data_IF_759118572598
#
_entry.id   IF_759118572598
#
_cell.length_a   1.000
_cell.length_b   1.000
_cell.length_c   1.000
_cell.angle_alpha   90.00
_cell.angle_beta   90.00
_cell.angle_gamma   90.00
#
_symmetry.space_group_name_H-M   'P 1'
#
loop_
_entity.id
_entity.type
_entity.pdbx_description
1 polymer ?
#
# COMPACT_ATOMS: atom_id res chain seq x y z
N UNK A 1 26.69 -12.85 25.39
CA UNK A 1 26.09 -13.36 24.49
C UNK A 1 26.18 -13.12 22.84
N UNK A 2 26.01 -14.18 21.94
CA UNK A 2 26.56 -13.41 20.65
C UNK A 2 25.13 -13.03 20.05
N UNK A 3 24.97 -11.39 19.62
CA UNK A 3 24.07 -10.83 18.77
C UNK A 3 23.24 -11.20 17.93
N UNK A 4 22.13 -12.38 18.04
CA UNK A 4 21.95 -12.98 16.82
C UNK A 4 21.55 -11.62 15.86
N UNK A 5 21.66 -11.67 14.41
CA UNK A 5 20.97 -10.76 13.63
C UNK A 5 19.40 -11.11 13.85
N UNK A 6 18.78 -10.11 13.86
CA UNK A 6 17.47 -9.55 13.70
C UNK A 6 16.95 -8.31 13.40
N UNK A 7 15.46 -7.74 13.20
CA UNK A 7 15.34 -6.77 12.83
C UNK A 7 14.17 -5.85 14.11
N UNK A 8 14.74 -4.91 14.36
CA UNK A 8 14.24 -4.37 15.74
C UNK A 8 12.51 -4.34 16.05
N UNK A 9 12.05 -5.02 17.07
CA UNK A 9 10.54 -5.08 17.05
C UNK A 9 10.20 -6.23 17.13
N UNK A 10 10.18 -7.18 15.78
CA UNK A 10 10.19 -8.24 15.36
C UNK A 10 10.41 -9.36 16.20
N UNK A 11 10.03 -9.52 17.23
CA UNK A 11 10.28 -10.21 18.23
C UNK A 11 9.73 -11.64 18.01
N UNK A 12 8.10 -11.69 17.52
CA UNK A 12 7.15 -12.59 17.64
C UNK A 12 6.51 -12.45 16.39
N UNK A 13 6.77 -13.22 15.02
CA UNK A 13 6.93 -13.53 13.84
C UNK A 13 6.88 -14.90 13.21
N UNK A 14 6.38 -14.92 11.96
CA UNK A 14 6.50 -15.93 11.04
C UNK A 14 7.52 -15.97 10.43
N UNK A 15 8.35 -15.04 10.61
CA UNK A 15 9.64 -15.08 9.87
C UNK A 15 10.55 -15.09 10.69
N UNK A 16 12.00 -15.69 10.79
CA UNK A 16 12.74 -16.16 11.57
C UNK A 16 14.49 -15.15 10.88
N UNK A 17 14.63 -13.64 11.41
CA UNK A 17 15.81 -12.86 10.97
C UNK A 17 17.35 -13.61 11.72
N UNK A 18 17.61 -14.88 12.00
CA UNK A 18 17.90 -15.20 12.44
C UNK A 18 18.74 -16.12 11.27
N UNK A 19 17.64 -16.77 10.37
CA UNK A 19 18.14 -16.66 9.18
C UNK A 19 18.30 -16.32 8.24
N UNK A 20 19.74 -16.74 7.34
CA UNK A 20 20.23 -15.79 5.74
C UNK A 20 19.16 -15.46 5.15
N UNK A 21 18.34 -16.76 4.83
CA UNK A 21 17.14 -16.50 3.81
C UNK A 21 16.04 -15.02 3.91
N UNK A 22 15.97 -14.83 4.56
CA UNK A 22 14.79 -14.10 5.93
C UNK A 22 15.02 -12.84 5.16
N UNK A 23 16.81 -12.02 4.81
CA UNK A 23 17.44 -11.23 4.67
C UNK A 23 17.18 -10.87 3.21
N UNK A 24 16.83 -11.97 2.25
CA UNK A 24 16.95 -11.46 0.82
C UNK A 24 15.69 -10.83 0.48
N UNK A 25 15.90 -10.35 -0.76
CA UNK A 25 14.84 -9.16 -1.05
C UNK A 25 12.83 -9.19 -0.89
N UNK A 26 12.48 -10.71 -1.20
CA UNK A 26 11.41 -10.20 -1.19
C UNK A 26 10.54 -10.26 0.35
N UNK A 27 11.59 -11.31 1.36
CA UNK A 27 11.26 -10.86 2.78
C UNK A 27 11.57 -9.66 3.41
N UNK A 28 12.74 -9.26 3.46
CA UNK A 28 13.38 -8.35 4.17
C UNK A 28 12.53 -6.45 3.29
N UNK A 29 12.30 -6.67 2.06
CA UNK A 29 11.37 -5.31 1.76
C UNK A 29 10.31 -5.05 2.43
N UNK A 30 9.49 -6.70 2.88
CA UNK A 30 8.18 -6.06 3.78
C UNK A 30 8.28 -6.21 4.83
N UNK A 31 9.77 -6.88 5.91
CA UNK A 31 10.17 -6.86 7.08
C UNK A 31 10.27 -5.81 7.49
N UNK A 32 11.32 -4.77 6.54
CA UNK A 32 12.24 -3.60 7.06
C UNK A 32 11.29 -2.23 7.47
N UNK A 33 9.91 -2.30 7.11
CA UNK A 33 9.04 -1.29 6.84
C UNK A 33 8.41 -1.25 8.38
N UNK A 34 7.90 -2.76 8.51
CA UNK A 34 7.73 -3.09 10.10
C UNK A 34 8.63 -2.82 10.94
N UNK A 35 9.81 -3.13 10.87
CA UNK A 35 11.06 -3.02 12.04
C UNK A 35 10.75 -1.48 11.91
N UNK A 36 11.06 -0.25 11.08
CA UNK A 36 10.92 0.92 10.79
C UNK A 36 9.71 1.81 11.66
N UNK A 37 8.53 1.12 11.25
CA UNK A 37 7.37 1.71 12.28
C UNK A 37 7.76 1.09 13.52
N UNK A 38 8.03 0.05 14.59
CA UNK A 38 8.14 -0.79 15.65
C UNK A 38 9.20 0.65 16.54
N UNK A 39 10.41 0.78 15.58
CA UNK A 39 11.44 1.61 16.09
C UNK A 39 10.75 2.78 16.03
N UNK A 40 10.51 3.43 15.15
CA UNK A 40 9.69 4.83 15.40
C UNK A 40 8.54 5.13 16.73
N UNK A 41 7.91 3.95 17.07
CA UNK A 41 7.05 3.36 18.41
C UNK A 41 7.70 4.06 19.61
N UNK A 42 8.88 3.53 19.55
CA UNK A 42 10.08 3.35 20.70
C UNK A 42 10.35 4.58 21.11
N UNK A 43 10.37 5.22 19.92
CA UNK A 43 10.98 7.13 19.70
C UNK A 43 9.52 7.55 20.17
N UNK A 44 8.56 7.23 20.44
CA UNK A 44 7.08 7.91 20.39
C UNK A 44 6.76 9.11 19.12
N UNK A 45 7.46 8.51 17.70
CA UNK A 45 7.64 9.45 16.88
C UNK A 45 6.39 8.50 16.36
N UNK A 46 5.70 9.50 15.44
CA UNK A 46 4.11 9.06 15.35
C UNK A 46 4.56 9.03 13.50
N UNK A 47 4.03 8.24 12.45
CA UNK A 47 3.99 8.37 11.63
C UNK A 47 3.15 9.50 10.21
N UNK A 48 3.43 9.43 9.17
CA UNK A 48 2.15 10.62 8.47
C UNK A 48 0.98 9.66 8.19
N UNK A 49 0.28 10.45 8.63
CA UNK A 49 -1.64 9.59 8.05
C UNK A 49 -2.16 10.64 6.64
N UNK A 50 -1.84 9.88 5.72
CA UNK A 50 -3.00 10.56 4.34
C UNK A 50 -4.26 9.80 4.84
N UNK A 51 -5.40 10.94 4.93
CA UNK A 51 -6.83 10.66 5.08
C UNK A 51 -7.10 11.34 4.05
N UNK A 52 -8.68 10.96 3.58
CA UNK A 52 -9.17 11.72 2.80
C UNK A 52 -10.22 13.18 3.30
N UNK A 53 -10.50 13.75 3.42
CA UNK A 53 -10.85 15.24 3.90
C UNK A 53 -11.20 15.90 2.72
N UNK A 54 -12.40 16.45 3.14
CA UNK A 54 -12.70 17.56 1.92
C UNK A 54 -13.07 17.72 0.57
N UNK A 55 -12.94 16.38 0.00
CA UNK A 55 -12.07 15.74 -1.68
C UNK A 55 -10.87 16.19 -1.92
N UNK A 56 -9.94 16.06 -0.54
CA UNK A 56 -8.27 15.95 -1.06
C UNK A 56 -7.68 14.99 0.11
N UNK A 57 -6.19 14.64 -0.15
CA UNK A 57 -6.04 14.21 0.56
C UNK A 57 -4.88 14.80 1.45
N UNK A 58 -5.10 14.35 2.69
CA UNK A 58 -4.37 15.27 3.94
C UNK A 58 -3.80 14.88 4.65
N UNK A 59 -2.18 15.09 5.01
CA UNK A 59 -1.47 14.66 5.71
C UNK A 59 -1.55 14.99 6.93
N UNK A 60 -1.78 14.26 8.00
CA UNK A 60 -1.58 14.50 9.56
C UNK A 60 -0.86 13.31 10.03
N UNK A 61 -0.97 13.18 11.81
CA UNK A 61 -0.32 12.00 12.19
C UNK A 61 -1.16 11.14 12.44
N UNK A 62 -0.46 9.85 12.99
CA UNK A 62 -1.26 8.55 13.84
C UNK A 62 -0.06 8.12 14.20
N UNK A 63 -0.18 7.26 15.82
CA UNK A 63 0.66 6.40 15.98
C UNK A 63 0.77 5.18 15.81
N UNK A 64 1.81 4.36 15.31
CA UNK A 64 2.16 3.57 15.09
C UNK A 64 1.11 2.52 16.36
N UNK A 65 1.09 2.31 16.92
CA UNK A 65 -0.14 1.81 18.16
C UNK A 65 -1.67 1.41 17.40
N UNK A 66 -2.24 2.80 16.95
CA UNK A 66 -3.10 2.64 15.97
C UNK A 66 -3.29 2.01 14.52
N UNK A 67 -1.75 2.29 14.01
CA UNK A 67 -1.80 1.55 12.72
C UNK A 67 -1.54 0.04 12.81
N UNK A 68 -1.49 -0.42 13.86
CA UNK A 68 -1.21 -2.20 14.36
C UNK A 68 -2.96 -2.23 15.17
N UNK A 69 -3.44 -1.87 15.80
CA UNK A 69 -4.47 -1.88 16.32
C UNK A 69 -4.12 -2.55 17.89
N UNK A 70 -3.02 -2.49 18.15
CA UNK A 70 -2.08 -2.36 19.15
C UNK A 70 -0.76 -2.16 19.91
N UNK A 71 -0.58 -2.06 20.97
CA UNK A 71 0.77 -1.66 21.10
C UNK A 71 2.36 -1.98 20.47
N UNK A 72 2.85 -1.38 19.55
CA UNK A 72 4.01 -1.70 18.72
C UNK A 72 5.21 -2.79 19.99
N UNK A 73 4.95 -2.65 21.28
CA UNK A 73 5.76 -3.41 21.87
C UNK A 73 5.46 -4.52 22.60
N UNK A 74 3.87 -4.56 22.65
CA UNK A 74 3.10 -5.55 23.42
C UNK A 74 3.93 -7.24 23.07
N UNK A 75 3.38 -7.87 24.28
CA UNK A 75 4.24 -8.94 24.37
C UNK A 75 3.54 -10.09 23.44
N UNK A 76 1.83 -9.78 23.24
CA UNK A 76 0.82 -10.50 22.85
C UNK A 76 0.68 -10.11 20.93
N UNK A 77 1.77 -8.97 20.21
CA UNK A 77 1.79 -8.98 19.19
C UNK A 77 2.16 -10.13 18.35
N UNK A 78 1.74 -10.40 17.51
CA UNK A 78 2.97 -11.49 16.39
C UNK A 78 2.36 -10.64 14.71
N UNK A 79 3.21 -10.48 14.22
CA UNK A 79 3.84 -10.43 12.86
C UNK A 79 3.72 -11.27 11.66
N UNK A 80 2.66 -11.50 11.06
CA UNK A 80 2.34 -12.70 10.28
C UNK A 80 2.50 -12.37 9.35
N UNK A 81 3.51 -11.96 8.49
CA UNK A 81 4.01 -11.69 7.01
C UNK A 81 3.10 -12.59 5.97
N UNK A 82 2.89 -12.61 4.96
CA UNK A 82 2.46 -13.18 3.74
C UNK A 82 1.22 -13.92 3.97
N UNK A 83 -0.27 -13.33 5.24
CA UNK A 83 -0.94 -14.28 5.45
C UNK A 83 -1.94 -13.57 5.22
N UNK A 84 -3.35 -14.05 5.15
CA UNK A 84 -5.02 -13.67 5.30
C UNK A 84 -5.42 -12.94 6.31
N UNK A 85 -5.77 -11.93 5.88
CA UNK A 85 -6.50 -11.42 6.92
C UNK A 85 -8.09 -11.88 7.12
N UNK A 86 -7.98 -12.97 7.69
CA UNK A 86 -9.19 -14.17 7.75
C UNK A 86 -10.53 -12.91 8.29
N UNK A 87 -10.79 -12.06 8.63
CA UNK A 87 -12.05 -11.61 8.87
C UNK A 87 -12.64 -11.44 7.35
N UNK A 88 -12.00 -10.69 6.56
CA UNK A 88 -11.96 -10.28 5.25
C UNK A 88 -12.71 -11.66 4.25
N UNK A 89 -12.25 -12.53 4.52
CA UNK A 89 -12.58 -13.67 3.59
C UNK A 89 -14.20 -14.12 3.45
N UNK A 90 -14.90 -13.32 4.73
CA UNK A 90 -16.78 -13.41 4.33
C UNK A 90 -17.52 -12.74 3.30
N UNK A 91 -16.29 -11.88 2.87
CA UNK A 91 -16.30 -10.72 1.20
C UNK A 91 -16.45 -11.44 -0.19
N UNK A 92 -15.42 -12.35 0.32
CA UNK A 92 -14.91 -13.16 -1.12
C UNK A 92 -15.78 -14.30 -1.40
N UNK A 93 -15.81 -15.25 -2.82
CA UNK A 93 -15.78 -15.99 -3.80
C UNK A 93 -14.73 -16.81 -3.78
N UNK A 94 -14.38 -17.98 -3.22
CA UNK A 94 -13.12 -18.59 -3.03
C UNK A 94 -12.15 -18.33 -2.00
N UNK A 95 -10.58 -18.52 -1.92
CA UNK A 95 -9.93 -18.11 -1.18
C UNK A 95 -9.39 -16.59 -0.94
N UNK A 96 -9.58 -16.02 0.45
CA UNK A 96 -8.68 -14.93 0.02
C UNK A 96 -7.22 -14.59 -0.52
N UNK A 97 -6.83 -13.90 -1.00
CA UNK A 97 -5.49 -13.66 -1.11
C UNK A 97 -4.70 -13.17 -0.36
N UNK A 98 -3.54 -13.47 0.14
CA UNK A 98 -2.60 -13.10 1.04
C UNK A 98 -2.01 -11.32 1.13
N UNK A 99 -2.30 -10.96 1.66
CA UNK A 99 -1.47 -9.57 2.19
C UNK A 99 -0.20 -9.72 2.52
N UNK A 100 0.27 -8.25 2.55
CA UNK A 100 2.07 -8.53 2.90
C UNK A 100 2.14 -8.73 4.48
N UNK A 101 1.00 -7.81 4.99
CA UNK A 101 1.11 -8.47 6.50
C UNK A 101 0.07 -8.19 7.06
N UNK A 102 -0.26 -9.16 8.11
CA UNK A 102 -1.47 -9.05 9.20
C UNK A 102 -0.70 -9.16 10.98
N UNK A 103 -0.90 -8.06 11.14
CA UNK A 103 -1.11 -8.12 12.44
C UNK A 103 -1.98 -9.09 13.16
N UNK A 104 -1.70 -9.52 13.90
CA UNK A 104 -2.57 -10.93 15.42
C UNK A 104 -2.24 -10.80 16.60
N UNK A 105 -3.31 -11.05 17.23
CA UNK A 105 -3.00 -11.59 18.91
C UNK A 105 -2.66 -12.91 19.08
N UNK A 106 -1.01 -13.04 19.66
CA UNK A 106 -0.24 -14.11 19.50
C UNK A 106 -1.21 -15.24 20.35
N UNK A 107 -1.90 -15.01 21.55
CA UNK A 107 -3.13 -15.49 22.37
C UNK A 107 -4.04 -16.22 22.25
N UNK A 108 -4.70 -15.29 20.93
CA UNK A 108 -6.23 -15.35 20.36
C UNK A 108 -6.11 -16.07 19.41
N UNK A 109 -5.33 -16.08 18.28
CA UNK A 109 -5.13 -15.64 17.29
C UNK A 109 -5.59 -14.96 15.92
N UNK A 110 -6.45 -13.53 16.53
CA UNK A 110 -7.30 -12.90 16.09
C UNK A 110 -6.60 -11.69 15.65
N UNK A 111 -7.15 -11.61 14.34
CA UNK A 111 -6.45 -10.50 12.88
C UNK A 111 -6.85 -9.48 14.28
N UNK A 112 -5.73 -8.54 13.74
CA UNK A 112 -5.80 -7.09 14.60
C UNK A 112 -6.48 -6.14 13.08
N UNK A 113 -5.08 -5.98 12.25
CA UNK A 113 -4.91 -5.58 11.01
C UNK A 113 -4.20 -6.16 9.85
N UNK A 114 -4.58 -5.61 8.69
CA UNK A 114 -4.47 -6.36 7.92
C UNK A 114 -3.67 -4.81 7.22
N UNK A 115 -2.49 -4.71 6.21
CA UNK A 115 -1.61 -3.69 5.78
C UNK A 115 -1.04 -4.09 3.98
N UNK A 116 -1.18 -3.72 3.40
CA UNK A 116 -0.17 -3.56 2.09
C UNK A 116 0.92 -2.87 2.54
N UNK A 117 2.09 -3.16 1.98
CA UNK A 117 3.52 -2.43 2.30
C UNK A 117 4.05 -2.33 1.04
N UNK A 118 4.47 -1.06 0.67
CA UNK A 118 5.54 -0.48 -0.30
C UNK A 118 6.74 0.09 0.04
N UNK A 119 7.31 -0.07 -0.23
CA UNK A 119 8.85 0.46 0.32
C UNK A 119 9.38 1.41 -1.39
N UNK A 120 9.66 2.41 -1.06
CA UNK A 120 9.20 3.42 -1.92
C UNK A 120 10.75 4.10 -2.51
N UNK A 121 11.24 4.42 -3.31
CA UNK A 121 12.55 5.29 -3.31
C UNK A 121 12.08 6.53 -3.57
N UNK A 122 13.19 7.48 -3.08
CA UNK A 122 12.65 9.22 -2.89
C UNK A 122 14.18 10.14 -3.19
N UNK A 123 14.21 10.63 -4.20
CA UNK A 123 13.14 10.81 -5.17
C UNK A 123 13.39 9.46 -6.14
N UNK A 124 11.97 9.24 -7.24
CA UNK A 124 11.77 8.55 -8.15
C UNK A 124 12.70 9.08 -9.79
N UNK A 125 12.70 8.32 -10.42
CA UNK A 125 13.04 8.68 -11.68
C UNK A 125 12.20 9.86 -12.74
N UNK A 126 11.19 10.21 -12.55
CA UNK A 126 10.22 11.55 -12.76
C UNK A 126 10.58 12.56 -11.86
N UNK A 127 11.05 12.56 -10.62
CA UNK A 127 11.40 13.88 -9.77
C UNK A 127 12.69 13.87 -9.37
N UNK A 128 13.50 13.21 -9.91
CA UNK A 128 14.98 12.98 -9.11
C UNK A 128 15.97 14.11 -9.54
N UNK A 129 15.22 15.38 -10.14
CA UNK A 129 16.15 16.13 -11.05
C UNK A 129 15.41 17.30 -10.86
N UNK A 130 14.12 17.77 -9.64
CA UNK A 130 14.08 18.75 -9.14
C UNK A 130 14.16 18.94 -7.92
N UNK A 131 13.93 20.04 -7.40
CA UNK A 131 14.48 20.23 -5.38
C UNK A 131 13.42 19.23 -4.73
N UNK A 132 14.06 18.97 -3.31
CA UNK A 132 13.66 18.19 -2.70
C UNK A 132 11.91 18.10 -1.91
N UNK A 133 11.79 19.33 -1.93
CA UNK A 133 10.09 19.49 -1.95
C UNK A 133 9.40 19.02 -3.04
N UNK A 134 9.47 18.78 -4.34
CA UNK A 134 9.15 18.31 -5.56
C UNK A 134 9.71 16.79 -5.41
N UNK A 135 10.15 16.10 -4.41
CA UNK A 135 10.63 14.40 -4.61
C UNK A 135 9.90 14.24 -4.20
N UNK A 136 8.93 12.74 -5.16
CA UNK A 136 8.02 12.17 -5.16
C UNK A 136 8.55 10.53 -5.32
N UNK A 137 7.86 9.53 -4.92
CA UNK A 137 8.16 8.30 -5.14
C UNK A 137 6.97 7.12 -5.99
N UNK A 138 7.70 6.47 -6.72
CA UNK A 138 6.99 6.04 -7.56
C UNK A 138 6.37 4.28 -6.38
N UNK A 139 4.44 4.79 -6.78
CA UNK A 139 4.19 3.40 -6.10
C UNK A 139 3.58 2.45 -7.26
N UNK A 140 3.51 0.89 -7.18
CA UNK A 140 2.84 -0.15 -7.79
C UNK A 140 2.34 -1.03 -6.61
N UNK A 141 1.22 -1.05 -7.33
CA UNK A 141 -0.52 -1.49 -6.26
C UNK A 141 -0.34 -3.00 -7.28
N UNK A 142 -1.01 -4.00 -6.47
CA UNK A 142 -0.98 -5.46 -6.92
C UNK A 142 -2.37 -5.11 -7.22
N UNK A 143 -3.05 -6.08 -8.10
CA UNK A 143 -4.72 -6.44 -8.14
C UNK A 143 -5.34 -6.93 -6.43
N UNK A 144 -4.31 -7.77 -5.86
CA UNK A 144 -4.76 -8.22 -4.37
C UNK A 144 -5.06 -7.03 -3.44
N UNK A 145 -4.55 -6.03 -3.63
CA UNK A 145 -4.23 -4.93 -2.81
C UNK A 145 -5.94 -4.08 -2.70
N UNK A 146 -5.92 -4.08 -3.92
CA UNK A 146 -7.74 -3.84 -4.29
C UNK A 146 -8.36 -4.25 -3.88
N UNK A 147 -8.51 -5.78 -3.69
CA UNK A 147 -9.26 -7.02 -3.03
C UNK A 147 -9.07 -6.75 -1.49
N UNK A 148 -8.32 -6.57 -0.72
CA UNK A 148 -7.88 -6.10 0.60
C UNK A 148 -8.96 -4.07 0.92
N UNK A 149 -8.73 -3.57 -0.20
CA UNK A 149 -9.13 -2.18 -0.36
C UNK A 149 -11.01 -2.21 -0.39
N UNK A 150 -11.35 -3.15 -1.16
CA UNK A 150 -12.88 -3.45 -1.18
C UNK A 150 -13.42 -4.06 -0.31
N UNK A 151 -12.49 -5.11 0.78
CA UNK A 151 -13.13 -5.33 2.11
C UNK A 151 -13.54 -4.55 2.92
N UNK A 152 -11.98 -3.61 3.37
CA UNK A 152 -11.55 -3.07 4.04
C UNK A 152 -13.01 -1.41 4.12
N UNK A 153 -13.71 -1.26 2.83
CA UNK A 153 -14.36 -0.26 2.75
C UNK A 153 -16.36 -0.93 3.07
N UNK A 154 -16.20 -2.24 2.71
CA UNK A 154 -17.61 -2.88 2.93
C UNK A 154 -17.28 -3.21 4.41
N UNK A 155 -16.84 -3.45 4.85
CA UNK A 155 -16.23 -3.31 6.61
C UNK A 155 -16.65 -2.10 7.18
N UNK A 156 -16.35 -1.02 6.74
CA UNK A 156 -16.49 0.10 7.33
C UNK A 156 -17.82 0.47 6.86
N UNK A 157 -18.16 0.71 6.01
CA UNK A 157 -19.83 0.83 5.67
C UNK A 157 -20.90 0.07 6.10
N UNK A 158 -20.38 -1.38 6.30
CA UNK A 158 -21.24 -2.16 6.70
C UNK A 158 -22.79 -1.90 5.95
N UNK A 159 -23.66 -2.17 6.47
CA UNK A 159 -24.99 -1.87 5.98
C UNK A 159 -25.25 -0.78 4.89
N UNK A 160 -24.55 0.55 5.63
CA UNK A 160 -24.66 2.14 5.15
C UNK A 160 -24.12 1.69 3.28
N UNK A 161 -23.74 0.96 3.21
CA UNK A 161 -22.73 1.04 1.75
C UNK A 161 -23.76 0.95 0.76
N UNK A 162 -25.11 0.22 0.82
CA UNK A 162 -26.17 0.41 0.09
C UNK A 162 -26.66 1.62 -0.38
N UNK A 163 -26.62 2.20 0.43
CA UNK A 163 -27.23 3.91 0.47
C UNK A 163 -26.05 4.42 -0.39
N UNK A 164 -24.75 4.33 -0.11
CA UNK A 164 -23.51 5.17 -1.22
C UNK A 164 -22.83 4.34 -2.78
N UNK A 165 -23.98 2.80 -2.84
CA UNK A 165 -23.68 2.91 -4.17
C UNK A 165 -24.70 3.38 -5.48
N UNK A 166 -24.12 3.92 -6.43
CA UNK A 166 -25.55 4.37 -7.50
C UNK A 166 -25.03 3.40 -8.48
N UNK A 167 -26.22 3.03 -9.01
CA UNK A 167 -26.29 1.91 -10.09
C UNK A 167 -27.85 2.12 -11.26
N UNK A 168 -27.73 3.37 -11.57
CA UNK A 168 -28.94 3.98 -12.20
C UNK A 168 -28.78 3.49 -13.65
N UNK A 169 -27.34 3.14 -14.17
CA UNK A 169 -27.50 2.62 -15.70
C UNK A 169 -26.83 1.33 -15.61
N UNK A 170 -27.42 0.35 -14.50
CA UNK A 170 -26.79 -0.73 -14.91
C UNK A 170 -28.08 -1.64 -15.05
N UNK A 171 -27.43 -2.59 -16.05
CA UNK A 171 -29.14 -3.86 -16.33
C UNK A 171 -28.36 -5.04 -15.73
N UNK A 172 -29.36 -6.09 -15.69
CA UNK A 172 -28.84 -7.28 -15.31
C UNK A 172 -27.91 -8.19 -16.48
N UNK A 173 -28.03 -7.96 -17.70
CA UNK A 173 -27.35 -7.98 -18.84
C UNK A 173 -25.88 -7.36 -19.11
N UNK A 174 -25.32 -6.73 -18.31
CA UNK A 174 -24.40 -5.47 -18.60
C UNK A 174 -22.96 -6.34 -18.88
N UNK A 175 -22.32 -6.65 -19.98
CA UNK A 175 -21.29 -7.10 -20.11
C UNK A 175 -19.75 -6.38 -19.73
N UNK A 176 -19.45 -6.77 -18.33
CA UNK A 176 -18.04 -5.94 -17.76
C UNK A 176 -17.23 -6.45 -18.94
N UNK A 177 -17.05 -6.91 -19.71
CA UNK A 177 -15.68 -7.46 -20.48
C UNK A 177 -15.56 -6.75 -21.69
N UNK A 178 -17.12 -6.09 -21.99
CA UNK A 178 -17.33 -5.07 -23.35
C UNK A 178 -16.56 -3.48 -22.94
N UNK A 179 -15.80 -2.86 -23.17
CA UNK A 179 -15.77 -1.63 -22.51
C UNK A 179 -17.36 -0.35 -23.03
N UNK A 180 -17.68 -1.10 -24.20
CA UNK A 180 -18.77 -0.18 -24.95
C UNK A 180 -20.24 0.07 -23.63
N UNK A 181 -20.35 -0.91 -22.59
CA UNK A 181 -21.34 -1.04 -22.01
C UNK A 181 -20.74 -0.29 -20.73
N UNK A 182 -19.54 -0.53 -20.25
CA UNK A 182 -18.94 -0.42 -19.11
C UNK A 182 -18.75 1.35 -19.16
N UNK A 183 -18.43 2.22 -20.15
CA UNK A 183 -17.93 3.41 -20.18
C UNK A 183 -19.41 4.25 -19.32
N UNK A 184 -20.31 3.72 -20.14
CA UNK A 184 -21.75 4.50 -19.58
C UNK A 184 -22.44 4.51 -18.38
N UNK A 185 -21.50 3.26 -18.10
CA UNK A 185 -21.18 3.33 -15.86
C UNK A 185 -20.28 4.23 -15.06
N UNK A 186 -19.74 4.72 -16.27
CA UNK A 186 -18.12 5.98 -15.59
C UNK A 186 -18.80 7.14 -14.27
N UNK A 187 -20.17 7.55 -14.89
CA UNK A 187 -20.57 8.61 -13.87
C UNK A 187 -20.82 7.78 -12.89
N UNK A 188 -21.85 6.85 -12.71
CA UNK A 188 -22.10 5.97 -11.33
C UNK A 188 -21.25 5.48 -10.53
N UNK A 189 -19.85 5.08 -11.25
CA UNK A 189 -18.78 4.80 -10.59
C UNK A 189 -18.04 6.09 -10.27
N UNK A 190 -18.13 7.15 -10.91
CA UNK A 190 -17.74 8.36 -10.40
C UNK A 190 -18.02 8.92 -8.40
N UNK A 191 -19.60 8.67 -9.26
CA UNK A 191 -20.53 9.29 -7.75
C UNK A 191 -20.14 8.50 -6.50
N UNK A 192 -20.21 6.86 -7.23
CA UNK A 192 -20.27 6.22 -5.92
C UNK A 192 -19.17 6.47 -4.86
N UNK A 193 -17.83 6.28 -5.96
CA UNK A 193 -16.44 6.30 -5.40
C UNK A 193 -16.36 7.85 -4.48
N UNK A 194 -16.73 8.80 -5.19
CA UNK A 194 -17.16 10.36 -4.47
C UNK A 194 -17.63 10.22 -2.83
N UNK A 195 -18.99 9.36 -3.37
CA UNK A 195 -19.73 9.28 -1.99
C UNK A 195 -19.15 8.42 -0.58
N UNK A 196 -18.31 7.69 -1.18
CA UNK A 196 -17.27 6.88 0.06
C UNK A 196 -16.38 7.75 0.53
N UNK A 197 -15.73 8.63 0.02
CA UNK A 197 -14.66 9.57 0.15
C UNK A 197 -15.54 10.56 0.70
N UNK A 198 -16.85 11.04 0.62
CA UNK A 198 -17.60 12.47 1.33
C UNK A 198 -18.28 12.05 2.51
N UNK A 199 -18.13 10.55 2.93
CA UNK A 199 -19.11 10.38 4.20
C UNK A 199 -18.09 10.82 5.30
N UNK A 200 -18.56 12.31 6.01
CA UNK A 200 -18.09 12.38 7.16
C UNK A 200 -18.30 11.19 8.31
N UNK A 201 -19.25 10.08 8.39
CA UNK A 201 -19.28 9.39 9.62
C UNK A 201 -18.38 8.52 8.90
N UNK A 202 -17.57 8.00 7.83
CA UNK A 202 -17.05 7.36 7.70
C UNK A 202 -15.48 7.18 8.53
N UNK A 203 -15.24 5.85 9.70
CA UNK A 203 -13.71 6.12 10.05
C UNK A 203 -12.92 5.49 8.96
N UNK A 204 -11.83 6.00 8.89
CA UNK A 204 -11.19 6.14 7.94
C UNK A 204 -9.54 4.90 8.54
N UNK A 205 -9.57 3.89 7.87
CA UNK A 205 -8.27 2.81 8.16
C UNK A 205 -7.63 2.72 8.10
N UNK A 206 -6.30 2.44 8.87
CA UNK A 206 -5.12 2.05 8.03
C UNK A 206 -5.31 0.87 6.81
N UNK A 207 -4.16 1.78 5.78
CA UNK A 207 -4.44 -0.22 4.62
C UNK A 207 -2.80 0.26 4.16
N UNK A 208 -2.67 0.95 3.68
CA UNK A 208 -1.20 0.60 3.22
C UNK A 208 0.04 1.56 3.46
N UNK A 209 1.22 0.90 3.98
CA UNK A 209 2.53 1.41 4.85
C UNK A 209 2.82 1.87 3.57
N UNK A 210 3.32 2.91 3.35
CA UNK A 210 4.64 3.32 2.25
C UNK A 210 5.60 4.24 2.76
N UNK A 211 6.88 3.22 3.34
CA UNK A 211 7.99 3.51 3.63
C UNK A 211 8.74 4.51 2.88
N UNK A 212 9.46 5.33 2.55
CA UNK A 212 10.01 6.32 1.76
C UNK A 212 11.74 5.93 2.12
N UNK A 213 12.35 5.82 1.12
CA UNK A 213 13.90 5.65 1.66
C UNK A 213 14.34 6.56 0.93
N UNK A 214 14.96 8.04 1.06
CA UNK A 214 15.55 9.01 -0.09
C UNK A 214 17.19 8.82 0.24
N UNK A 215 17.54 9.25 -1.07
CA UNK A 215 18.81 9.62 -2.00
C UNK A 215 19.17 10.74 -1.96
N UNK A 216 20.50 11.03 -2.16
CA UNK A 216 21.08 12.14 -2.99
C UNK A 216 20.84 12.27 -4.34
N UNK A 217 19.83 12.87 -4.65
CA UNK A 217 18.85 12.99 -6.28
C UNK A 217 19.07 11.05 -6.56
N UNK A 218 19.65 11.16 -7.90
CA UNK A 218 19.70 9.98 -8.30
C UNK A 218 20.86 9.17 -7.42
N UNK A 219 21.57 9.32 -7.11
CA UNK A 219 22.64 8.76 -6.19
C UNK A 219 22.50 7.77 -5.12
N UNK A 220 23.32 5.89 -5.52
CA UNK A 220 22.70 5.32 -4.76
C UNK A 220 22.86 5.61 -3.34
N UNK A 221 23.43 6.67 -2.81
CA UNK A 221 23.37 7.30 -1.25
C UNK A 221 22.65 7.94 -0.75
N UNK A 222 22.47 7.45 0.42
CA UNK A 222 20.98 7.88 0.96
C UNK A 222 21.33 9.03 1.85
N UNK A 223 20.35 10.22 1.77
CA UNK A 223 20.50 11.36 2.52
C UNK A 223 21.00 11.78 4.27
N UNK A 224 21.06 12.16 4.77
CA UNK A 224 21.37 12.21 5.96
C UNK A 224 19.63 11.66 6.76
N UNK A 225 18.93 12.88 6.35
CA UNK A 225 17.56 12.47 6.82
C UNK A 225 16.84 11.67 5.58
N UNK A 226 16.98 9.89 6.16
CA UNK A 226 16.67 8.89 4.50
C UNK A 226 15.54 8.78 4.81
N UNK A 227 14.93 8.22 5.88
CA UNK A 227 14.03 7.41 6.24
C UNK A 227 12.40 8.01 6.75
N UNK A 228 11.37 7.57 6.15
CA UNK A 228 9.88 8.33 6.93
C UNK A 228 9.07 6.89 6.53
N UNK A 229 7.73 7.13 7.23
CA UNK A 229 6.54 6.53 7.32
C UNK A 229 5.07 7.12 6.88
N UNK A 230 5.02 6.91 5.85
CA UNK A 230 3.59 7.29 5.80
C UNK A 230 2.62 6.35 5.00
N UNK A 231 1.38 6.21 5.92
CA UNK A 231 0.21 5.44 6.00
C UNK A 231 -1.31 6.04 5.37
N UNK A 232 -1.22 4.88 3.92
CA UNK A 232 -2.62 5.45 3.82
C UNK A 232 -3.49 5.12 4.69
N UNK A 233 -4.65 5.70 4.84
CA UNK A 233 -6.16 5.22 4.60
C UNK A 233 -6.61 4.38 3.77
N UNK A 234 -7.82 3.62 3.97
CA UNK A 234 -8.51 3.13 2.81
C UNK A 234 -8.71 4.06 1.69
N UNK A 235 -10.03 4.97 2.51
CA UNK A 235 -10.92 6.21 1.57
C UNK A 235 -9.54 7.16 0.98
N UNK A 236 -8.29 7.46 1.74
CA UNK A 236 -7.38 8.43 0.95
C UNK A 236 -6.57 7.36 -0.34
N UNK A 237 -6.94 5.86 -0.02
CA UNK A 237 -6.37 5.40 -1.31
C UNK A 237 -7.56 5.18 -2.44
N UNK A 238 -8.92 5.33 -1.68
CA UNK A 238 -10.21 5.23 -3.20
C UNK A 238 -10.08 7.16 -3.35
N UNK A 239 -9.50 7.62 -2.70
CA UNK A 239 -9.24 9.52 -3.08
C UNK A 239 -8.15 9.41 -4.61
N UNK A 240 -7.02 8.74 -3.98
CA UNK A 240 -6.27 8.83 -4.90
C UNK A 240 -6.23 8.02 -6.24
N UNK A 241 -7.11 6.46 -5.88
CA UNK A 241 -7.77 6.33 -7.78
C UNK A 241 -8.55 7.05 -8.43
N UNK A 242 -9.64 7.66 -7.75
CA UNK A 242 -10.43 8.72 -7.94
C UNK A 242 -9.47 9.70 -9.16
N UNK A 243 -8.68 10.44 -8.49
CA UNK A 243 -7.67 11.44 -9.36
C UNK A 243 -6.72 11.36 -10.07
N UNK A 244 -6.30 9.51 -10.47
CA UNK A 244 -5.59 9.27 -11.58
C UNK A 244 -6.64 8.39 -12.81
N UNK A 245 -7.48 7.88 -12.26
CA UNK A 245 -8.50 7.36 -13.22
C UNK A 245 -8.99 8.09 -13.87
N UNK A 246 -9.24 8.00 -15.76
CA UNK A 246 -10.06 8.76 -16.45
C UNK A 246 -11.84 8.19 -16.76
N UNK A 247 -12.48 8.98 -15.67
CA UNK A 247 -13.78 8.33 -16.02
C UNK A 247 -14.82 9.51 -16.47
N UNK A 248 -13.95 9.93 -17.85
CA UNK A 248 -14.46 10.46 -18.75
C UNK A 248 -15.55 10.15 -19.74
N UNK A 249 -16.79 10.23 -20.27
CA UNK A 249 -18.01 10.01 -21.29
C UNK A 249 -16.55 9.65 -22.65
N UNK A 250 -15.87 10.45 -22.92
CA UNK A 250 -15.37 10.71 -24.55
C UNK A 250 -13.55 9.42 -23.88
N UNK A 251 -13.35 9.19 -22.92
CA UNK A 251 -12.62 8.11 -22.81
C UNK A 251 -12.25 7.28 -23.89
N UNK A 252 -11.06 7.24 -24.43
CA UNK A 252 -11.08 6.54 -26.22
C UNK A 252 -10.58 5.36 -25.70
N UNK A 253 -10.17 4.84 -24.13
CA UNK A 253 -9.39 3.73 -24.11
C UNK A 253 -8.98 3.53 -22.16
N UNK A 254 -9.96 2.05 -21.65
CA UNK A 254 -9.58 2.40 -20.23
C UNK A 254 -8.38 1.82 -19.97
N UNK A 255 -7.71 2.82 -18.95
CA UNK A 255 -6.39 2.60 -18.60
C UNK A 255 -6.20 1.96 -17.41
N UNK A 256 -4.86 1.32 -16.80
CA UNK A 256 -4.69 0.59 -15.84
C UNK A 256 -5.43 1.52 -14.17
N UNK A 257 -5.40 2.69 -14.28
CA UNK A 257 -6.20 3.46 -12.76
C UNK A 257 -7.32 3.43 -13.09
N UNK A 258 -8.17 3.43 -14.42
CA UNK A 258 -9.99 3.82 -14.64
C UNK A 258 -9.93 2.48 -14.76
N UNK A 259 -9.49 0.87 -14.88
CA UNK A 259 -9.90 -0.54 -14.98
C UNK A 259 -9.78 -0.76 -13.18
N UNK A 260 -8.85 -0.01 -12.75
CA UNK A 260 -8.65 -0.21 -11.26
C UNK A 260 -9.91 0.15 -10.26
N UNK A 261 -10.47 1.56 -10.71
CA UNK A 261 -11.80 2.24 -10.13
C UNK A 261 -13.01 1.67 -10.67
N UNK A 262 -12.85 0.98 -12.16
CA UNK A 262 -14.00 -0.07 -12.32
C UNK A 262 -13.98 -1.85 -11.32
N UNK A 263 -13.13 -1.96 -11.15
CA UNK A 263 -12.52 -3.23 -10.22
C UNK A 263 -13.54 -2.89 -8.86
N UNK A 264 -12.51 -1.50 -8.27
CA UNK A 264 -13.64 -1.21 -7.21
C UNK A 264 -14.77 -0.96 -6.74
N UNK A 265 -15.45 -0.61 -7.94
CA UNK A 265 -17.13 -0.49 -7.81
C UNK A 265 -17.30 -1.59 -8.18
N UNK A 266 -17.20 -2.52 -9.07
CA UNK A 266 -17.92 -3.86 -9.25
C UNK A 266 -17.57 -4.87 -8.04
N UNK A 267 -16.36 -5.01 -7.44
CA UNK A 267 -16.11 -5.30 -5.87
C UNK A 267 -17.12 -4.98 -4.98
N UNK A 268 -17.38 -3.55 -4.86
CA UNK A 268 -18.08 -3.29 -3.78
C UNK A 268 -20.13 -3.91 -4.45
N UNK A 269 -20.16 -3.36 -5.37
CA UNK A 269 -21.41 -3.45 -6.09
C UNK A 269 -21.77 -5.29 -5.52
N UNK A 270 -20.91 -6.00 -6.07
CA UNK A 270 -21.54 -7.53 -5.58
C UNK A 270 -21.17 -7.96 -4.04
N UNK A 271 -20.90 -7.21 -3.47
CA UNK A 271 -21.27 -7.14 -1.99
C UNK A 271 -22.34 -6.92 -1.59
N UNK A 272 -22.44 -5.37 -2.12
CA UNK A 272 -24.11 -4.73 -2.33
C UNK A 272 -25.22 -6.17 -2.23
N UNK A 273 -25.37 -6.45 -3.33
CA UNK A 273 -25.80 -7.52 -4.51
C UNK A 273 -26.07 -8.65 -3.76
N UNK A 274 -25.05 -9.39 -3.19
CA UNK A 274 -24.76 -10.98 -3.15
C UNK A 274 -24.05 -11.11 -1.74
N UNK A 275 -23.58 -10.03 -1.23
CA UNK A 275 -22.64 -9.94 0.15
C UNK A 275 -20.87 -10.53 0.39
N UNK A 276 -20.94 -11.16 -1.13
CA UNK A 276 -20.06 -11.37 -1.43
C UNK A 276 -19.25 -11.24 -3.44
N UNK A 277 -17.66 -10.84 -3.50
CA UNK A 277 -17.17 -10.72 -4.72
C UNK A 277 -16.49 -12.14 -5.03
N UNK A 278 -16.55 -12.28 -6.53
CA UNK A 278 -15.53 -12.90 -7.25
C UNK A 278 -14.59 -12.17 -7.80
N UNK A 279 -13.09 -12.16 -6.88
CA UNK A 279 -11.87 -10.83 -7.27
C UNK A 279 -11.48 -11.60 -8.66
N UNK A 280 -10.95 -13.18 -8.26
CA UNK A 280 -10.33 -13.53 -9.63
C UNK A 280 -11.64 -13.32 -10.95
N UNK A 281 -12.59 -13.40 -11.26
CA UNK A 281 -13.04 -13.70 -12.40
C UNK A 281 -13.53 -11.91 -12.43
N UNK A 282 -13.25 -11.30 -11.33
CA UNK A 282 -13.70 -9.65 -11.67
C UNK A 282 -12.25 -9.27 -12.48
N UNK A 283 -11.21 -9.80 -11.84
CA UNK A 283 -9.86 -9.09 -12.40
C UNK A 283 -10.04 -9.27 -13.67
N UNK A 284 -10.05 -11.00 -14.32
CA UNK A 284 -9.98 -11.44 -15.33
C UNK A 284 -10.50 -10.74 -16.31
N UNK A 285 -12.30 -10.77 -16.34
CA UNK A 285 -13.12 -10.10 -17.03
C UNK A 285 -13.32 -8.77 -16.83
N UNK A 286 -12.92 -7.75 -16.48
CA UNK A 286 -12.51 -6.36 -16.73
C UNK A 286 -11.35 -5.78 -16.61
N UNK A 287 -10.63 -6.93 -17.86
CA UNK A 287 -9.29 -6.62 -17.94
C UNK A 287 -8.84 -5.65 -18.90
N UNK A 288 -10.17 -4.94 -19.52
CA UNK A 288 -9.87 -4.31 -21.30
C UNK A 288 -8.49 -3.79 -21.71
N UNK A 289 -8.35 -4.89 -22.25
CA UNK A 289 -6.81 -5.71 -23.49
C UNK A 289 -5.67 -4.58 -22.31
N UNK A 290 -5.39 -4.37 -20.76
CA UNK A 290 -4.32 -4.19 -20.38
C UNK A 290 -4.09 -5.96 -19.81
N UNK A 291 -3.08 -5.69 -19.01
CA UNK A 291 -2.60 -6.54 -18.47
C UNK A 291 -2.58 -6.53 -16.42
N UNK A 292 -3.24 -8.31 -16.33
CA UNK A 292 -3.52 -7.91 -15.12
C UNK A 292 -2.73 -8.33 -13.76
N UNK A 293 -1.09 -7.79 -14.24
CA UNK A 293 -0.17 -8.46 -13.29
C UNK A 293 -0.17 -7.01 -11.97
N UNK A 294 -0.44 -6.09 -12.58
CA UNK A 294 -0.64 -5.17 -11.50
C UNK A 294 -1.88 -4.53 -11.86
N UNK A 295 -2.35 -3.71 -10.50
CA UNK A 295 -3.83 -2.84 -10.68
C UNK A 295 -3.38 -1.66 -11.92
N UNK A 296 -2.44 -0.79 -10.85
CA UNK A 296 -1.54 0.15 -11.60
C UNK A 296 -0.51 0.43 -11.16
N UNK A 297 0.59 1.50 -11.66
CA UNK A 297 1.51 2.73 -10.76
C UNK A 297 1.41 4.03 -11.39
N UNK A 298 1.81 4.75 -9.89
CA UNK A 298 2.19 6.47 -10.39
C UNK A 298 3.21 6.38 -10.27
N UNK A 299 3.64 7.25 -11.14
CA UNK A 299 5.04 7.80 -10.54
C UNK A 299 5.03 9.10 -9.35
N UNK A 300 6.26 9.59 -9.36
CA UNK A 300 6.51 10.51 -8.33
C UNK A 300 5.92 11.99 -8.46
N UNK A 301 5.79 12.17 -9.59
CA UNK A 301 4.73 13.64 -10.12
C UNK A 301 3.74 13.56 -9.52
N UNK A 302 2.74 12.29 -9.82
CA UNK A 302 1.57 11.99 -9.57
C UNK A 302 1.53 11.77 -7.49
N UNK A 303 2.43 11.23 -7.17
CA UNK A 303 2.77 11.00 -5.50
C UNK A 303 2.77 12.15 -4.70
N UNK A 304 3.71 13.15 -5.27
CA UNK A 304 4.24 13.97 -4.55
C UNK A 304 2.84 14.80 -4.08
N UNK A 305 2.50 15.31 -4.63
CA UNK A 305 0.99 15.89 -4.34
C UNK A 305 0.04 15.71 -3.39
N UNK A 306 0.32 14.39 -3.15
CA UNK A 306 -0.58 13.76 -1.77
C UNK A 306 0.34 13.37 -1.19
N UNK A 307 1.13 13.85 -1.18
CA UNK A 307 2.44 13.09 0.26
C UNK A 307 3.15 14.63 0.71
N UNK A 308 2.68 15.77 -0.17
CA UNK A 308 3.63 16.63 0.28
C UNK A 308 3.79 17.43 1.32
N UNK A 309 4.24 17.20 1.88
CA UNK A 309 4.87 17.55 3.59
C UNK A 309 6.23 17.46 3.89
N UNK A 310 6.23 18.65 5.03
CA UNK A 310 7.66 18.49 5.71
C UNK A 310 8.58 17.57 5.82
N UNK A 311 7.61 16.26 6.10
CA UNK A 311 8.64 14.99 6.27
C UNK A 311 9.10 14.05 5.05
N UNK A 312 7.95 14.73 4.06
CA UNK A 312 8.31 13.85 2.34
C UNK A 312 9.67 14.59 2.29
N UNK A 313 9.80 16.09 2.70
CA UNK A 313 11.05 16.79 1.91
C UNK A 313 12.36 16.53 3.03
N UNK A 314 12.30 16.44 3.80
CA UNK A 314 13.16 16.22 5.46
C UNK A 314 12.13 14.65 5.96
N UNK A 315 12.83 13.56 5.97
CA UNK A 315 12.36 12.44 6.36
C UNK A 315 12.93 12.47 7.82
N UNK A 316 11.91 11.98 8.88
CA UNK A 316 12.22 11.91 9.95
C UNK A 316 14.09 11.31 10.70
N UNK A 317 13.59 10.24 9.95
CA UNK A 317 14.64 9.28 10.63
C UNK A 317 16.32 9.00 10.11
N UNK A 318 17.27 9.30 10.64
CA UNK A 318 18.39 9.65 10.17
C UNK A 318 19.21 8.09 9.45
N UNK A 319 20.27 8.89 8.37
CA UNK A 319 21.24 7.25 8.48
C UNK A 319 21.45 6.56 9.13
N UNK A 320 22.14 7.30 10.05
CA UNK A 320 23.17 7.09 10.94
C UNK A 320 22.05 6.34 12.40
N UNK A 321 20.91 5.79 12.01
CA UNK A 321 20.41 5.06 12.95
C UNK A 321 19.39 3.76 12.46
N UNK A 322 19.33 3.91 11.15
CA UNK A 322 19.45 2.23 10.43
C UNK A 322 20.35 1.20 11.42
N UNK A 323 21.54 1.24 11.79
CA UNK A 323 22.18 0.38 12.67
C UNK A 323 21.17 0.01 14.46
N UNK A 324 20.61 1.16 14.36
CA UNK A 324 19.27 0.37 15.68
C UNK A 324 18.49 -0.02 15.16
N UNK A 325 17.82 0.18 14.00
CA UNK A 325 16.18 -1.12 13.33
C UNK A 325 17.32 -2.53 12.84
N UNK A 326 18.49 -2.25 12.46
CA UNK A 326 18.63 -3.98 11.71
C UNK A 326 19.93 -4.19 12.80
N UNK A 327 19.90 -5.27 13.43
CA UNK A 327 20.64 -5.54 14.78
C UNK A 327 21.27 -6.69 14.69
N UNK A 328 22.44 -7.22 15.22
CA UNK A 328 23.29 -8.48 15.43
C UNK A 328 24.17 -8.67 14.13
N UNK A 329 24.37 -7.85 13.69
CA UNK A 329 25.15 -8.18 12.09
C UNK A 329 24.45 -8.51 11.34
N UNK A 330 22.66 -8.55 11.18
CA UNK A 330 22.10 -8.67 9.71
C UNK A 330 22.18 -7.75 8.81
N UNK A 331 22.91 -6.68 8.68
CA UNK A 331 23.69 -6.03 7.39
C UNK A 331 24.21 -7.16 6.68
N UNK A 332 24.89 -7.72 7.34
CA UNK A 332 26.04 -8.68 6.49
C UNK A 332 25.04 -10.04 5.84
N UNK A 333 23.80 -10.17 6.34
CA UNK A 333 22.80 -11.22 5.38
C UNK A 333 22.46 -10.58 4.62
N UNK A 334 22.44 -9.55 4.07
CA UNK A 334 21.39 -8.69 3.40
C UNK A 334 22.16 -9.16 2.12
N UNK A 335 21.09 -9.67 0.91
CA UNK A 335 21.64 -10.46 -0.25
C UNK A 335 20.85 -9.46 -1.17
N UNK A 336 21.71 -8.08 -1.69
CA UNK A 336 20.96 -7.42 -2.54
C UNK A 336 20.69 -8.36 -4.13
N UNK A 337 19.79 -7.95 -4.89
CA UNK A 337 20.10 -8.35 -6.22
C UNK A 337 21.12 -8.23 -7.34
N UNK A 338 22.00 -9.31 -7.55
CA UNK A 338 23.15 -8.67 -8.34
C UNK A 338 22.75 -8.71 -9.27
N UNK A 339 21.67 -7.41 -10.20
CA UNK A 339 21.75 -7.17 -11.73
C UNK A 339 23.25 -6.62 -12.04
N UNK A 340 23.22 -8.08 -13.57
CA UNK A 340 24.41 -7.30 -14.55
C UNK A 340 24.75 -5.97 -14.48
N UNK A 341 23.71 -4.98 -14.70
CA UNK A 341 24.05 -3.25 -14.42
C UNK A 341 25.22 -2.47 -13.10
N UNK A 342 24.30 -3.44 -12.16
CA UNK A 342 24.95 -2.90 -10.75
C UNK A 342 26.37 -3.50 -11.00
N UNK A 343 26.47 -4.71 -11.42
CA UNK A 343 28.08 -5.28 -11.98
C UNK A 343 28.68 -4.37 -12.79
N UNK A 344 28.68 -4.32 -14.15
CA UNK A 344 28.83 -2.99 -15.23
C UNK A 344 29.39 -2.33 -14.31
N UNK A 345 28.59 -1.11 -13.66
CA UNK A 345 28.51 0.15 -13.07
C UNK A 345 29.69 0.16 -12.17
N UNK A 346 29.76 -0.62 -11.55
CA UNK A 346 30.56 -0.51 -10.14
C UNK A 346 31.86 -1.39 -10.46
N UNK A 347 31.98 -1.84 -11.89
CA UNK A 347 33.83 -2.35 -12.83
C UNK A 347 33.39 -1.98 -13.29
N UNK A 348 34.13 -0.36 -13.70
CA UNK A 348 34.91 0.33 -14.52
C UNK A 348 36.17 -0.18 -15.62
N UNK A 349 36.55 -1.24 -15.01
CA UNK A 349 37.92 -1.74 -15.48
C UNK A 349 37.53 -2.92 -16.35
N UNK A 350 35.99 -3.28 -16.49
CA UNK A 350 35.67 -4.26 -17.99
C UNK A 350 35.89 -3.51 -18.86
N UNK A 351 35.82 -1.98 -19.27
CA UNK A 351 35.84 -1.12 -20.12
C UNK A 351 37.03 -0.17 -20.46
N UNK A 352 38.14 -0.50 -19.98
CA UNK A 352 39.95 -0.24 -19.85
C UNK A 352 40.51 -0.96 -20.93
#
# INVERSE_FOLDING_TARGET
MVNKPRLFGLTNSNRDFSLKDTWGKNQFNSSFPIALCCYMASKEIDVNYLISKNNQIKCQSISVNEVFGVEADSQDIFFAFETAHTPFAKYVVGSLPRTDIVIQNIRTGQCLTGLEIKLTALPDHTTCHLSDEFFGSEIVIRPDSIVYLACSIAENFGQNLNELIVASEISEETDWSDPKQVIPLFNDISITLNNLCRNETAIQKPFLIQPVWKTIGKSPRLAENCLDVFVWSDLAFVRFILSIADLSENCLKITRPTRTAIWLYKMLLDICQNGKFNHEQIIDTCSFNTKNDKAFSSSGQITNPFMKSTRLETPIILKSEIKKIILGGGQELLSPERRFDAILYNSPELFL
#
